data_IF_234565510618
#
_entry.id   IF_234565510618
#
_cell.length_a   1.000
_cell.length_b   1.000
_cell.length_c   1.000
_cell.angle_alpha   90.00
_cell.angle_beta   90.00
_cell.angle_gamma   90.00
#
_symmetry.space_group_name_H-M   'P 1'
#
loop_
_entity.id
_entity.type
_entity.pdbx_description
1 polymer ?
#
# COMPACT_ATOMS: atom_id res chain seq x y z
N UNK A 1 32.99 56.70 -34.75
CA UNK A 1 32.05 57.08 -33.44
C UNK A 1 30.99 56.19 -33.46
N UNK A 2 30.62 55.25 -33.26
CA UNK A 2 30.32 54.54 -32.30
C UNK A 2 29.47 55.39 -30.97
N UNK A 3 28.25 54.75 -31.30
CA UNK A 3 27.70 54.24 -29.94
C UNK A 3 26.61 52.98 -30.09
N UNK A 4 26.45 51.73 -29.63
CA UNK A 4 25.67 50.52 -29.73
C UNK A 4 24.33 51.07 -28.64
N UNK A 5 23.72 50.32 -28.97
CA UNK A 5 22.31 50.52 -27.98
C UNK A 5 21.40 49.47 -27.80
N UNK A 6 21.94 47.86 -28.28
CA UNK A 6 21.19 46.96 -28.37
C UNK A 6 20.31 46.41 -27.25
N UNK A 7 19.02 46.25 -26.89
CA UNK A 7 18.22 46.23 -26.20
C UNK A 7 18.24 44.51 -26.15
N UNK A 8 18.95 43.96 -25.74
CA UNK A 8 18.89 42.15 -25.49
C UNK A 8 17.40 41.48 -24.98
N UNK A 9 17.27 40.86 -25.74
CA UNK A 9 15.83 40.13 -25.45
C UNK A 9 16.14 39.50 -24.07
N UNK A 10 15.68 39.52 -23.24
CA UNK A 10 15.21 38.83 -21.79
C UNK A 10 15.49 37.36 -22.06
N UNK A 11 16.40 36.40 -22.09
CA UNK A 11 15.81 35.19 -22.52
C UNK A 11 15.53 34.84 -21.27
N UNK A 12 13.96 34.12 -20.91
CA UNK A 12 13.75 33.37 -20.06
C UNK A 12 14.14 32.21 -20.07
N UNK A 13 15.24 31.80 -19.77
CA UNK A 13 15.83 30.55 -19.13
C UNK A 13 15.44 30.03 -18.00
N UNK A 14 14.92 29.03 -17.62
CA UNK A 14 14.28 27.59 -16.57
C UNK A 14 13.83 27.07 -17.08
N UNK A 15 14.19 25.52 -17.58
CA UNK A 15 13.82 24.82 -18.31
C UNK A 15 12.45 24.29 -17.03
N UNK A 16 11.52 24.67 -17.54
CA UNK A 16 10.07 24.20 -16.77
C UNK A 16 10.01 22.76 -16.95
N UNK A 17 10.37 21.31 -16.76
CA UNK A 17 10.16 20.09 -17.01
C UNK A 17 8.73 19.98 -17.10
N UNK A 18 8.17 20.24 -18.25
CA UNK A 18 7.22 19.76 -18.98
C UNK A 18 6.25 18.80 -18.08
N UNK A 19 4.91 18.79 -17.19
CA UNK A 19 4.60 17.56 -16.64
C UNK A 19 4.56 16.40 -17.72
N UNK A 20 4.71 15.52 -17.77
CA UNK A 20 4.22 14.15 -18.97
C UNK A 20 2.55 14.25 -18.65
N UNK A 21 1.65 14.45 -20.36
CA UNK A 21 0.61 14.40 -20.42
C UNK A 21 0.48 12.63 -20.69
N UNK A 22 0.51 11.55 -19.18
CA UNK A 22 0.48 10.74 -19.47
C UNK A 22 -0.81 10.12 -18.03
N UNK A 23 -1.81 9.02 -19.03
CA UNK A 23 -2.59 8.40 -17.75
C UNK A 23 -2.14 7.42 -16.83
N UNK A 24 -2.86 6.96 -15.76
CA UNK A 24 -2.66 5.83 -15.22
C UNK A 24 -3.25 4.55 -15.33
N UNK A 25 -2.32 3.64 -15.78
CA UNK A 25 -3.62 2.14 -15.49
C UNK A 25 -2.80 0.93 -14.51
N UNK A 26 -3.62 0.34 -14.24
CA UNK A 26 -3.82 -0.54 -13.37
C UNK A 26 -3.53 -1.78 -14.27
N UNK A 27 -2.14 -2.00 -13.92
CA UNK A 27 -1.14 -2.99 -14.93
C UNK A 27 -1.70 -4.50 -14.51
N UNK A 28 -1.63 -4.76 -13.03
CA UNK A 28 -2.42 -6.17 -12.66
C UNK A 28 -2.03 -5.75 -10.88
N UNK A 29 -2.98 -6.91 -10.28
CA UNK A 29 -3.33 -7.00 -8.82
C UNK A 29 -3.01 -8.45 -8.38
N UNK A 30 -2.56 -8.24 -6.98
CA UNK A 30 -2.02 -9.68 -6.28
C UNK A 30 -2.27 -9.46 -5.00
N UNK A 31 -2.76 -10.89 -4.09
CA UNK A 31 -2.92 -10.80 -2.52
C UNK A 31 -2.24 -11.84 -2.24
N UNK A 32 -2.36 -12.06 -0.80
CA UNK A 32 -1.72 -13.08 -0.46
C UNK A 32 -2.49 -13.43 1.42
N UNK A 33 -2.74 -14.54 1.27
CA UNK A 33 -3.25 -15.04 3.01
C UNK A 33 -2.68 -15.96 3.75
N UNK A 34 -2.57 -16.07 4.68
CA UNK A 34 -1.54 -17.17 5.55
C UNK A 34 -2.51 -18.10 5.51
N UNK A 35 -1.89 -19.63 5.30
CA UNK A 35 -2.54 -20.71 5.87
C UNK A 35 -3.45 -21.05 7.26
N UNK A 36 -2.84 -20.45 7.89
CA UNK A 36 -3.70 -20.86 9.44
C UNK A 36 -4.90 -20.23 9.06
N UNK A 37 -5.99 -20.89 9.47
CA UNK A 37 -6.81 -20.50 9.98
C UNK A 37 -7.72 -20.14 11.13
N UNK A 38 -8.31 -19.35 11.77
CA UNK A 38 -8.74 -19.24 12.98
C UNK A 38 -10.86 -19.25 12.81
N UNK A 39 -11.17 -20.51 13.23
CA UNK A 39 -12.66 -20.91 13.52
C UNK A 39 -13.05 -19.76 14.62
N UNK A 40 -13.79 -19.50 14.80
CA UNK A 40 -15.08 -18.85 16.10
C UNK A 40 -14.50 -19.62 16.91
N UNK A 41 -15.46 -20.93 16.95
CA UNK A 41 -15.18 -21.93 17.67
C UNK A 41 -13.71 -22.09 18.51
N UNK A 42 -12.69 -21.56 17.71
CA UNK A 42 -11.46 -21.49 18.39
C UNK A 42 -11.06 -20.74 19.68
N UNK A 43 -11.72 -19.75 19.04
CA UNK A 43 -11.67 -17.92 19.88
C UNK A 43 -12.67 -18.42 21.35
N UNK A 44 -13.56 -19.37 21.43
CA UNK A 44 -14.36 -19.90 22.47
C UNK A 44 -13.49 -20.46 23.68
N UNK A 45 -11.94 -21.06 23.01
CA UNK A 45 -10.97 -21.09 24.16
C UNK A 45 -10.46 -20.26 25.25
N UNK A 46 -10.74 -19.19 24.36
CA UNK A 46 -9.02 -18.05 24.75
C UNK A 46 -10.29 -16.80 25.46
N UNK A 47 -11.46 -16.85 25.05
CA UNK A 47 -12.81 -15.68 25.16
C UNK A 47 -14.05 -16.15 25.85
N UNK A 48 -14.75 -15.57 26.37
CA UNK A 48 -16.23 -15.89 26.73
C UNK A 48 -17.16 -15.33 25.33
N UNK A 49 -16.89 -15.80 24.34
CA UNK A 49 -17.24 -16.09 22.97
C UNK A 49 -18.20 -16.92 22.45
N UNK A 50 -18.72 -17.35 21.52
CA UNK A 50 -19.71 -18.25 20.35
C UNK A 50 -19.27 -17.96 19.24
N UNK A 51 -19.39 -19.00 18.13
CA UNK A 51 -19.59 -18.98 16.65
C UNK A 51 -20.86 -17.92 16.44
N UNK A 52 -22.34 -18.35 17.16
CA UNK A 52 -23.46 -17.74 17.25
C UNK A 52 -23.43 -16.26 17.16
N UNK A 53 -22.42 -16.03 18.49
CA UNK A 53 -22.52 -14.26 18.95
C UNK A 53 -21.79 -13.27 18.01
N UNK A 54 -20.34 -14.13 17.53
CA UNK A 54 -19.81 -13.85 16.66
C UNK A 54 -20.13 -13.54 15.01
N UNK A 55 -20.96 -14.63 14.55
CA UNK A 55 -21.63 -14.39 13.11
C UNK A 55 -22.58 -13.63 12.82
N UNK A 56 -23.72 -13.46 14.11
CA UNK A 56 -24.67 -12.80 13.96
C UNK A 56 -24.66 -11.09 13.71
N UNK A 57 -23.63 -10.91 14.74
CA UNK A 57 -23.21 -9.40 14.94
C UNK A 57 -22.35 -8.97 13.39
N UNK A 58 -21.55 -9.76 13.04
CA UNK A 58 -20.32 -9.48 12.39
C UNK A 58 -20.16 -9.99 11.08
N UNK A 59 -20.83 -10.95 10.89
CA UNK A 59 -20.97 -11.79 9.55
C UNK A 59 -19.55 -12.87 10.02
N UNK A 60 -18.96 -12.85 10.70
CA UNK A 60 -17.21 -13.25 10.17
C UNK A 60 -17.71 -14.87 10.66
N UNK A 61 -16.91 -15.73 10.08
CA UNK A 61 -16.92 -17.34 10.02
C UNK A 61 -15.48 -17.96 10.39
N UNK A 62 -14.64 -17.06 9.98
CA UNK A 62 -13.09 -17.49 9.88
C UNK A 62 -12.41 -16.61 9.76
N UNK A 63 -10.97 -16.03 10.31
CA UNK A 63 -10.39 -15.31 9.85
C UNK A 63 -9.23 -15.58 9.29
N UNK A 64 -8.08 -15.51 8.56
CA UNK A 64 -6.58 -16.09 8.95
C UNK A 64 -5.35 -14.93 9.72
N UNK A 65 -4.42 -16.31 10.06
CA UNK A 65 -3.41 -15.50 10.83
C UNK A 65 -2.42 -15.93 10.51
N UNK A 66 -1.34 -15.02 10.77
CA UNK A 66 0.02 -15.59 10.37
C UNK A 66 1.07 -16.16 11.38
N UNK A 67 1.66 -17.05 11.12
CA UNK A 67 2.30 -18.20 11.80
C UNK A 67 3.59 -17.32 12.19
N UNK A 68 4.00 -16.82 12.95
CA UNK A 68 5.01 -16.09 13.78
C UNK A 68 6.60 -17.46 13.64
N UNK A 69 6.16 -18.75 13.69
CA UNK A 69 7.16 -19.82 13.90
C UNK A 69 7.78 -20.36 12.78
N UNK A 70 6.48 -19.42 11.65
CA UNK A 70 7.42 -19.90 10.38
C UNK A 70 7.85 -18.31 9.49
N UNK A 71 8.16 -17.36 10.36
CA UNK A 71 8.40 -16.89 9.89
C UNK A 71 7.60 -15.06 9.13
N UNK A 72 6.43 -16.40 8.85
CA UNK A 72 5.09 -15.47 8.19
C UNK A 72 5.04 -14.16 8.71
N UNK A 73 5.08 -12.73 8.37
CA UNK A 73 5.28 -11.62 9.01
C UNK A 73 4.49 -10.51 7.94
N UNK A 74 4.25 -9.07 8.46
CA UNK A 74 3.74 -7.67 7.55
C UNK A 74 4.61 -7.98 6.66
N UNK A 75 6.18 -7.96 6.65
CA UNK A 75 6.80 -7.69 5.12
C UNK A 75 6.72 -8.99 4.13
N UNK A 76 6.73 -10.10 4.75
CA UNK A 76 6.37 -12.07 4.85
C UNK A 76 4.78 -11.44 3.21
N UNK A 77 4.03 -11.00 3.93
CA UNK A 77 2.83 -10.53 3.14
C UNK A 77 2.76 -9.82 2.33
N UNK A 78 3.47 -8.59 2.68
CA UNK A 78 3.57 -8.17 1.32
C UNK A 78 4.63 -8.24 -0.04
N UNK A 79 5.47 -9.17 0.79
CA UNK A 79 6.47 -9.48 -0.85
C UNK A 79 5.69 -10.31 -1.47
N UNK A 80 4.96 -11.58 -0.68
CA UNK A 80 4.11 -12.45 -1.37
C UNK A 80 2.63 -11.74 -2.38
N UNK A 81 2.05 -10.93 -1.37
CA UNK A 81 1.30 -10.01 -2.27
C UNK A 81 1.35 -9.33 -3.60
N UNK A 82 2.76 -8.72 -3.66
CA UNK A 82 3.52 -7.76 -4.77
C UNK A 82 3.86 -8.61 -5.60
N UNK A 83 4.75 -10.14 -5.32
CA UNK A 83 5.02 -10.95 -6.46
C UNK A 83 4.03 -11.56 -6.99
N UNK A 84 2.98 -11.70 -6.41
CA UNK A 84 1.32 -11.97 -7.48
C UNK A 84 0.73 -10.70 -8.22
N UNK A 85 0.81 -9.60 -7.80
CA UNK A 85 0.72 -8.57 -8.75
C UNK A 85 1.74 -8.11 -9.64
N UNK A 86 2.38 -8.48 -9.43
CA UNK A 86 4.38 -8.88 -10.94
C UNK A 86 3.70 -9.37 -11.18
N UNK A 87 3.17 -10.82 -10.97
CA UNK A 87 3.22 -11.68 -11.79
C UNK A 87 2.07 -11.31 -12.79
N UNK A 88 0.90 -11.46 -12.41
CA UNK A 88 -0.08 -11.12 -12.87
C UNK A 88 -0.24 -9.78 -14.03
N UNK A 89 0.83 -8.58 -13.79
CA UNK A 89 1.38 -7.95 -14.44
C UNK A 89 2.17 -7.93 -15.76
N UNK A 90 2.90 -9.33 -15.59
CA UNK A 90 3.77 -9.73 -16.55
C UNK A 90 4.80 -8.78 -16.30
N UNK A 91 5.22 -8.25 -15.13
CA UNK A 91 6.58 -7.78 -15.15
C UNK A 91 7.65 -8.46 -14.11
N UNK A 92 8.51 -7.31 -14.51
CA UNK A 92 10.34 -7.65 -12.66
C UNK A 92 9.73 -6.81 -11.62
N UNK A 93 10.29 -6.91 -10.67
CA UNK A 93 10.63 -6.50 -9.86
C UNK A 93 11.19 -5.21 -9.87
N UNK A 94 12.45 -5.23 -10.84
CA UNK A 94 13.49 -4.26 -11.57
C UNK A 94 12.59 -3.03 -11.63
N UNK A 95 11.74 -3.27 -12.80
CA UNK A 95 11.00 -2.85 -13.56
C UNK A 95 10.04 -1.44 -12.32
N UNK A 96 10.43 -1.45 -11.28
CA UNK A 96 9.07 -0.38 -10.61
C UNK A 96 10.21 0.61 -9.97
N UNK A 97 9.64 1.52 -10.35
CA UNK A 97 10.48 3.01 -9.61
C UNK A 97 10.05 3.78 -8.73
N UNK A 98 9.00 2.78 -8.11
CA UNK A 98 8.33 3.15 -6.50
C UNK A 98 7.56 2.06 -6.15
N UNK A 99 8.11 1.75 -4.33
CA UNK A 99 6.99 0.67 -3.61
C UNK A 99 6.62 1.22 -2.64
N UNK A 100 5.28 1.38 -2.46
CA UNK A 100 4.14 1.90 -1.48
C UNK A 100 3.59 1.49 -0.99
N UNK A 101 4.15 0.80 0.71
CA UNK A 101 3.26 0.05 1.63
C UNK A 101 2.15 0.69 2.56
N UNK A 102 1.01 0.26 2.62
CA UNK A 102 0.44 0.59 3.35
C UNK A 102 -0.45 0.07 4.68
N UNK A 103 1.00 0.22 5.73
CA UNK A 103 0.21 -0.44 7.08
C UNK A 103 0.44 -0.14 8.26
N UNK A 104 -0.31 -0.56 9.38
CA UNK A 104 -0.07 -0.12 10.45
C UNK A 104 0.80 -1.12 11.29
N UNK A 105 1.14 -2.01 10.89
CA UNK A 105 1.70 -3.73 11.21
C UNK A 105 2.98 -3.53 11.10
N UNK A 106 3.94 -2.94 10.56
CA UNK A 106 5.19 -2.95 10.05
C UNK A 106 6.38 -3.26 11.32
N UNK A 107 6.81 -4.15 10.93
CA UNK A 107 7.90 -4.69 12.34
C UNK A 107 8.77 -3.67 12.82
N UNK A 108 8.59 -2.48 12.16
CA UNK A 108 10.02 -1.44 12.76
C UNK A 108 9.49 0.06 11.65
N UNK A 109 10.42 0.93 12.51
CA UNK A 109 10.18 1.97 12.20
C UNK A 109 10.79 2.56 10.98
N UNK A 110 12.12 1.84 10.61
CA UNK A 110 13.57 1.89 10.03
C UNK A 110 14.15 1.45 10.07
N UNK A 111 14.68 0.50 9.43
CA UNK A 111 14.17 0.55 7.51
C UNK A 111 12.66 0.19 7.31
N UNK A 112 11.99 0.65 6.40
CA UNK A 112 10.10 1.24 6.11
C UNK A 112 10.06 -0.76 5.92
N UNK A 113 8.83 -0.82 5.74
CA UNK A 113 8.58 -2.13 5.40
C UNK A 113 8.87 -2.34 3.55
N UNK A 114 8.36 -1.26 3.08
CA UNK A 114 8.53 -0.91 1.45
C UNK A 114 10.21 -1.31 1.34
N UNK A 115 10.64 -0.78 2.30
CA UNK A 115 12.22 -0.87 1.46
C UNK A 115 12.86 -2.26 1.54
N UNK A 116 12.14 -2.95 2.71
CA UNK A 116 12.57 -4.70 2.89
C UNK A 116 11.73 -5.19 1.59
N UNK A 117 10.42 -4.88 1.32
CA UNK A 117 9.85 -5.36 0.57
C UNK A 117 10.44 -5.41 -1.13
N UNK A 118 10.73 -3.85 -1.00
CA UNK A 118 10.99 -3.80 -2.33
C UNK A 118 12.76 -4.73 -2.85
N UNK A 119 13.26 -4.89 -1.52
CA UNK A 119 15.16 -5.41 -1.36
C UNK A 119 14.07 -7.26 -1.91
N UNK A 120 12.98 -7.39 -1.60
CA UNK A 120 13.18 -8.91 -1.53
C UNK A 120 12.25 -9.66 -3.13
N UNK A 121 11.69 -8.23 -3.43
CA UNK A 121 11.14 -8.53 -5.14
C UNK A 121 12.45 -7.78 -6.28
N UNK A 122 13.57 -7.65 -5.34
CA UNK A 122 14.62 -7.06 -6.78
C UNK A 122 14.37 -5.51 -7.28
N UNK A 123 13.58 -4.66 -6.77
CA UNK A 123 13.26 -3.52 -7.20
C UNK A 123 14.40 -2.55 -6.51
N UNK A 124 15.19 -2.47 -7.16
CA UNK A 124 16.89 -2.13 -6.85
C UNK A 124 16.77 -1.08 -6.62
N UNK A 125 16.25 -0.21 -7.77
CA UNK A 125 16.19 1.39 -8.18
C UNK A 125 15.29 1.69 -7.42
N UNK A 126 13.88 1.64 -7.15
CA UNK A 126 12.44 1.95 -6.87
C UNK A 126 12.74 2.59 -5.18
N UNK A 127 12.25 3.74 -5.43
CA UNK A 127 12.13 4.41 -4.23
C UNK A 127 10.89 3.69 -2.92
N UNK A 128 11.66 3.67 -1.91
CA UNK A 128 10.41 3.45 -0.91
C UNK A 128 10.19 3.94 0.12
N UNK A 129 8.74 3.91 0.82
CA UNK A 129 8.72 4.40 1.68
C UNK A 129 6.80 3.49 2.83
N UNK A 130 7.11 3.34 3.83
CA UNK A 130 5.45 3.28 4.50
C UNK A 130 4.64 4.11 4.50
N UNK A 131 2.99 4.40 4.23
CA UNK A 131 2.00 5.16 4.40
C UNK A 131 1.15 4.83 5.68
N UNK A 132 0.75 5.75 6.67
CA UNK A 132 -0.10 4.68 7.97
C UNK A 132 -1.22 6.00 7.59
N UNK A 133 -2.21 5.21 7.64
CA UNK A 133 -3.61 5.72 7.83
C UNK A 133 -4.92 4.75 7.89
N UNK A 134 -4.43 3.85 8.20
CA UNK A 134 -5.36 2.49 9.12
C UNK A 134 -5.95 2.02 7.99
N UNK A 135 -7.56 1.21 7.67
CA UNK A 135 -8.04 0.76 6.93
C UNK A 135 -8.17 1.54 5.27
N UNK A 136 -7.79 3.19 5.48
CA UNK A 136 -8.02 3.70 4.35
C UNK A 136 -6.46 3.82 3.74
N UNK A 137 -5.36 3.44 4.33
CA UNK A 137 -4.31 3.29 3.55
C UNK A 137 -3.71 2.89 2.45
N UNK A 138 -4.73 1.94 1.86
CA UNK A 138 -4.56 1.53 0.08
C UNK A 138 -4.87 2.54 -0.30
N UNK A 139 -6.08 3.11 -0.31
CA UNK A 139 -6.41 3.97 -0.83
C UNK A 139 -6.30 5.28 -1.08
N UNK A 140 -5.42 5.74 0.31
CA UNK A 140 -4.16 7.06 0.66
C UNK A 140 -3.00 6.41 -0.44
N UNK A 141 -2.48 5.46 -0.30
CA UNK A 141 -1.49 5.07 -1.17
C UNK A 141 -2.00 4.58 -2.42
N UNK A 142 -2.82 4.65 -3.50
CA UNK A 142 -3.26 4.86 -4.45
C UNK A 142 -3.87 5.84 -4.95
N UNK A 143 -4.13 6.95 -4.44
CA UNK A 143 -3.86 8.46 -4.40
C UNK A 143 -2.65 8.94 -4.99
N UNK A 144 -1.25 8.72 -3.73
CA UNK A 144 -0.07 9.36 -4.26
C UNK A 144 0.52 8.71 -5.03
N UNK A 145 0.47 6.96 -5.19
CA UNK A 145 1.02 6.51 -6.90
C UNK A 145 0.56 7.50 -7.49
N UNK A 146 -0.71 7.28 -7.90
CA UNK A 146 -1.48 8.19 -9.00
C UNK A 146 -0.92 9.10 -9.49
N UNK A 147 -0.55 10.66 -8.29
CA UNK A 147 -0.12 11.87 -8.37
C UNK A 147 1.16 11.38 -9.03
N UNK A 148 1.97 10.75 -8.34
CA UNK A 148 3.71 10.33 -8.53
C UNK A 148 3.61 10.29 -10.57
N UNK A 149 2.86 9.26 -10.71
CA UNK A 149 3.19 8.92 -11.94
C UNK A 149 2.74 9.93 -13.04
N UNK A 150 1.25 10.80 -12.46
CA UNK A 150 1.16 12.02 -13.46
C UNK A 150 1.88 13.08 -13.26
N UNK A 151 2.73 13.43 -12.32
CA UNK A 151 3.84 14.43 -12.10
C UNK A 151 5.06 13.90 -13.18
N UNK A 152 5.10 12.33 -13.56
CA UNK A 152 6.32 12.13 -14.05
C UNK A 152 7.98 11.52 -13.11
N UNK A 153 7.18 11.77 -11.68
CA UNK A 153 8.78 11.33 -10.64
C UNK A 153 8.69 9.78 -10.67
N UNK A 154 7.66 8.81 -11.04
CA UNK A 154 7.04 7.44 -11.23
C UNK A 154 6.79 7.03 -12.54
N UNK A 155 7.39 6.13 -13.00
CA UNK A 155 6.74 5.02 -14.16
C UNK A 155 5.89 4.33 -13.79
N UNK A 156 6.40 3.15 -12.79
CA UNK A 156 5.69 1.94 -12.88
C UNK A 156 5.59 2.36 -10.96
N UNK A 157 4.84 1.87 -10.74
CA UNK A 157 4.38 2.11 -9.00
C UNK A 157 3.66 0.74 -8.67
N UNK A 158 4.19 0.17 -7.64
CA UNK A 158 3.57 -1.01 -6.71
C UNK A 158 3.10 -0.39 -5.13
N UNK A 159 1.66 -0.32 -5.08
CA UNK A 159 1.12 -0.31 -3.63
C UNK A 159 0.60 -1.63 -3.51
N UNK A 160 1.06 -1.30 -2.05
CA UNK A 160 0.45 -2.84 -1.37
C UNK A 160 -0.44 -2.03 0.18
N UNK A 161 -1.68 -2.73 0.26
CA UNK A 161 -2.24 -2.87 1.59
C UNK A 161 -1.99 -4.15 2.29
N UNK A 162 -1.19 -4.02 3.29
CA UNK A 162 -0.97 -4.74 5.05
C UNK A 162 -1.09 -4.95 5.94
N UNK A 163 -1.58 -5.52 6.67
CA UNK A 163 -1.47 -5.77 8.37
C UNK A 163 -2.08 -7.22 8.70
N UNK A 164 -0.81 -7.26 9.96
CA UNK A 164 -0.85 -8.10 11.23
C UNK A 164 -1.37 -8.56 12.15
N UNK A 165 -2.29 -7.46 12.00
CA UNK A 165 -3.48 -7.21 13.36
C UNK A 165 -3.74 -8.36 14.01
N UNK A 166 -3.63 -9.49 14.17
CA UNK A 166 -3.52 -10.86 15.25
C UNK A 166 -2.85 -10.81 16.08
N UNK A 167 -1.68 -9.83 15.52
CA UNK A 167 -0.53 -9.75 17.04
C UNK A 167 -0.59 -9.12 17.64
N UNK A 168 -1.42 -7.81 17.33
CA UNK A 168 -1.79 -6.75 17.95
C UNK A 168 -2.73 -6.83 19.17
N UNK A 169 -3.45 -7.83 18.81
CA UNK A 169 -4.43 -8.01 19.59
C UNK A 169 -4.48 -7.90 20.84
N UNK A 170 -5.54 -7.64 21.35
CA UNK A 170 -5.56 -8.11 23.10
C UNK A 170 -6.77 -8.85 23.37
N UNK A 171 -6.67 -10.24 23.15
CA UNK A 171 -7.70 -11.39 23.49
C UNK A 171 -8.57 -10.94 24.42
N UNK A 172 -8.01 -10.72 25.25
CA UNK A 172 -8.88 -9.88 26.92
C UNK A 172 -9.80 -9.43 26.28
N UNK A 173 -9.76 -8.22 25.03
CA UNK A 173 -11.20 -7.90 24.63
C UNK A 173 -11.87 -8.34 23.49
N UNK A 174 -13.15 -9.08 23.69
CA UNK A 174 -13.81 -9.79 22.89
C UNK A 174 -14.33 -8.98 21.75
N UNK A 175 -14.75 -7.83 22.05
CA UNK A 175 -15.49 -6.36 21.41
C UNK A 175 -14.65 -6.45 20.05
N UNK A 176 -13.04 -6.64 20.35
CA UNK A 176 -12.18 -6.38 19.25
C UNK A 176 -11.55 -7.31 18.32
N UNK A 177 -11.05 -8.39 19.95
CA UNK A 177 -10.24 -9.67 19.07
C UNK A 177 -11.18 -10.46 17.75
N UNK A 178 -12.67 -10.56 18.23
CA UNK A 178 -13.28 -11.15 17.00
C UNK A 178 -13.49 -10.94 15.31
N UNK A 179 -12.51 -9.56 15.53
CA UNK A 179 -13.00 -8.82 13.82
C UNK A 179 -11.73 -8.67 13.01
N UNK A 180 -10.44 -9.22 13.57
CA UNK A 180 -9.11 -8.83 12.89
C UNK A 180 -8.85 -10.21 12.18
N UNK A 181 -8.09 -10.51 11.51
CA UNK A 181 -7.08 -11.37 10.52
C UNK A 181 -6.15 -10.98 10.08
N UNK A 182 -5.23 -11.42 9.31
CA UNK A 182 -3.99 -11.05 8.46
C UNK A 182 -3.98 -11.27 7.09
N UNK A 183 -4.10 -10.47 6.54
CA UNK A 183 -3.64 -10.83 4.46
C UNK A 183 -2.67 -8.84 4.29
N UNK A 184 -2.60 -9.10 3.30
CA UNK A 184 -2.30 -8.33 2.00
C UNK A 184 -2.98 -8.34 0.45
N UNK A 185 -2.79 -7.00 0.27
CA UNK A 185 -3.44 -6.95 -1.46
C UNK A 185 -2.39 -5.99 -1.85
N UNK A 186 -2.09 -6.10 -2.98
CA UNK A 186 -1.09 -5.76 -3.85
C UNK A 186 -2.00 -5.37 -5.39
N UNK A 187 -1.42 -3.74 -5.88
CA UNK A 187 -1.73 -3.62 -7.17
C UNK A 187 -0.22 -2.62 -8.16
N UNK A 188 -0.34 -3.14 -9.35
CA UNK A 188 0.91 -2.03 -10.00
C UNK A 188 -0.20 -1.27 -11.04
N UNK A 189 0.60 -0.10 -10.67
CA UNK A 189 0.32 1.20 -11.44
C UNK A 189 1.43 1.72 -12.29
N UNK A 190 0.86 1.96 -13.67
CA UNK A 190 1.66 2.59 -14.71
C UNK A 190 1.39 3.75 -15.22
N UNK A 191 2.42 4.30 -16.07
CA UNK A 191 2.05 5.81 -16.52
C UNK A 191 1.46 4.98 -18.46
N UNK A 192 0.36 5.86 -19.01
CA UNK A 192 -0.22 4.93 -20.54
C UNK A 192 -0.23 6.18 -20.98
N UNK A 193 -0.40 6.08 -22.77
CA UNK A 193 -0.21 7.46 -23.35
C UNK A 193 -1.75 7.91 -23.39
N UNK A 194 -2.55 7.20 -22.91
CA UNK A 194 -4.01 7.80 -22.95
C UNK A 194 -4.32 8.31 -21.39
N UNK A 195 -4.08 10.11 -21.56
CA UNK A 195 -4.51 10.62 -20.75
C UNK A 195 -5.91 11.02 -19.82
N UNK A 196 -6.76 10.06 -20.14
CA UNK A 196 -7.97 10.16 -19.67
C UNK A 196 -8.01 8.79 -18.92
N UNK A 197 -6.76 7.73 -18.36
CA UNK A 197 -6.95 6.63 -17.97
C UNK A 197 -6.53 7.01 -17.06
N UNK A 198 -7.30 6.41 -15.65
CA UNK A 198 -6.92 6.76 -14.29
C UNK A 198 -7.71 6.52 -13.24
N UNK A 199 -7.73 7.52 -12.02
CA UNK A 199 -8.55 7.77 -10.93
C UNK A 199 -9.35 9.19 -11.51
N UNK A 200 -10.64 8.72 -11.79
CA UNK A 200 -11.85 9.68 -12.47
C UNK A 200 -11.53 10.61 -11.72
N UNK A 201 -11.77 10.46 -9.93
CA UNK A 201 -12.01 11.87 -9.23
C UNK A 201 -11.37 10.87 -8.08
N UNK A 202 -10.37 11.61 -6.99
CA UNK A 202 -10.13 11.15 -5.60
C UNK A 202 -10.56 12.25 -4.69
N UNK A 203 -10.69 11.71 -3.23
CA UNK A 203 -10.61 12.84 -2.20
C UNK A 203 -10.26 11.85 -1.06
N UNK A 204 -9.28 12.49 -0.01
CA UNK A 204 -8.72 12.39 0.94
C UNK A 204 -9.26 12.94 2.40
N UNK A 205 -9.65 12.41 3.67
CA UNK A 205 -10.40 13.04 4.37
C UNK A 205 -9.51 12.63 5.65
N UNK A 206 -9.36 13.46 6.95
CA UNK A 206 -9.03 12.79 7.98
C UNK A 206 -9.87 13.57 9.21
N UNK A 207 -10.35 13.05 10.68
CA UNK A 207 -11.03 13.90 11.60
C UNK A 207 -9.76 13.02 12.84
N UNK A 208 -9.61 13.87 13.19
CA UNK A 208 -8.53 13.83 14.48
C UNK A 208 -9.10 14.26 16.20
N UNK A 209 -10.55 14.81 16.02
CA UNK A 209 -11.08 15.64 17.06
C UNK A 209 -11.36 14.09 18.27
N UNK A 210 -11.62 13.03 17.70
CA UNK A 210 -12.20 11.87 18.40
C UNK A 210 -10.84 11.43 19.36
N UNK A 211 -9.66 12.22 19.35
CA UNK A 211 -8.58 11.11 20.17
C UNK A 211 -8.47 12.47 21.23
N UNK A 212 -8.34 11.84 22.49
CA UNK A 212 -8.34 12.32 23.75
C UNK A 212 -7.17 11.73 24.67
N UNK A 213 -6.59 12.27 25.21
CA UNK A 213 -5.23 12.46 26.10
C UNK A 213 -5.77 11.15 27.37
#
# INVERSE_FOLDING_TARGET
MSKDGGSASVQRGRGVRRVPDVGVRLLGTGHHVPKGVVHNTDLERFMDTSDEWISQRTGIRTRHACNPEKGENTTWLCTEALKSALADAGVSGESLDLVIVATVTGEMTCPSTACRVASNVGAKHAGAFDVVAACSGFVYSLNVAHDMIRAGTARRVGVIGCDVMTRLMDYGNRAISVLFGDSAGAAILEACDDPSKGLLANRLYADGSRWHD
#
